data_IF_011299531315
#
_entry.id   IF_011299531315
#
_cell.length_a   1.000
_cell.length_b   1.000
_cell.length_c   1.000
_cell.angle_alpha   90.00
_cell.angle_beta   90.00
_cell.angle_gamma   90.00
#
_symmetry.space_group_name_H-M   'P 1'
#
loop_
_entity.id
_entity.type
_entity.pdbx_description
1 polymer ?
2 non-polymer ?
3 water ?
#
# COMPACT_ATOMS: atom_id res chain seq x y z
N UNK A 4 -27.64 11.40 13.92
CA UNK A 4 -26.97 11.14 12.65
C UNK A 4 -25.48 10.71 12.85
N UNK A 5 -24.97 10.69 14.12
CA UNK A 5 -23.60 10.24 14.44
C UNK A 5 -23.56 8.71 14.61
N UNK A 6 -24.73 8.10 14.73
CA UNK A 6 -24.92 6.67 14.96
C UNK A 6 -24.70 5.84 13.69
N UNK A 7 -24.49 4.54 13.88
CA UNK A 7 -24.26 3.57 12.85
C UNK A 7 -25.43 3.49 11.92
N UNK A 8 -26.64 3.40 12.49
CA UNK A 8 -27.90 3.26 11.76
C UNK A 8 -28.03 4.25 10.62
N UNK A 9 -27.70 5.54 10.93
CA UNK A 9 -27.75 6.63 9.98
C UNK A 9 -26.75 6.44 8.84
N UNK A 10 -25.48 6.11 9.15
CA UNK A 10 -24.40 5.91 8.17
C UNK A 10 -24.65 4.66 7.31
N UNK A 11 -25.24 3.62 7.92
CA UNK A 11 -25.64 2.41 7.20
C UNK A 11 -26.70 2.73 6.16
N UNK A 12 -27.69 3.55 6.54
CA UNK A 12 -28.76 3.89 5.62
C UNK A 12 -28.19 4.71 4.47
N UNK A 13 -27.27 5.65 4.75
CA UNK A 13 -26.60 6.43 3.70
C UNK A 13 -25.82 5.55 2.73
N UNK A 14 -25.13 4.54 3.26
CA UNK A 14 -24.35 3.64 2.39
C UNK A 14 -25.25 2.70 1.57
N UNK A 15 -26.38 2.30 2.14
CA UNK A 15 -27.31 1.42 1.45
C UNK A 15 -28.11 2.20 0.42
N UNK A 16 -28.41 3.48 0.74
CA UNK A 16 -29.08 4.34 -0.22
C UNK A 16 -28.19 4.53 -1.44
N UNK A 17 -26.87 4.74 -1.23
CA UNK A 17 -25.94 4.92 -2.33
C UNK A 17 -25.85 3.71 -3.23
N UNK A 18 -25.84 2.55 -2.60
CA UNK A 18 -25.84 1.28 -3.31
C UNK A 18 -27.05 1.14 -4.19
N UNK A 19 -28.27 1.39 -3.64
CA UNK A 19 -29.51 1.27 -4.42
C UNK A 19 -29.54 2.25 -5.54
N UNK A 20 -28.95 3.47 -5.34
CA UNK A 20 -28.82 4.49 -6.40
C UNK A 20 -27.94 3.93 -7.53
N UNK A 21 -26.74 3.41 -7.22
CA UNK A 21 -25.82 2.81 -8.22
C UNK A 21 -26.51 1.63 -8.94
N UNK A 22 -27.18 0.76 -8.18
CA UNK A 22 -27.79 -0.44 -8.75
C UNK A 22 -29.07 -0.18 -9.50
N UNK A 23 -29.53 1.10 -9.52
CA UNK A 23 -30.78 1.55 -10.16
C UNK A 23 -32.00 0.80 -9.60
N UNK A 24 -31.97 0.47 -8.28
CA UNK A 24 -33.06 -0.24 -7.60
C UNK A 24 -33.57 0.57 -6.41
N UNK A 25 -34.19 1.75 -6.63
CA UNK A 25 -34.65 2.53 -5.47
C UNK A 25 -35.85 1.94 -4.72
N UNK A 26 -35.85 2.14 -3.40
CA UNK A 26 -36.93 1.70 -2.50
C UNK A 26 -38.18 2.61 -2.78
N UNK A 27 -39.43 2.08 -2.72
CA UNK A 27 -40.59 2.93 -3.08
C UNK A 27 -41.17 3.80 -1.95
N UNK A 28 -41.23 3.26 -0.73
CA UNK A 28 -41.77 3.98 0.42
C UNK A 28 -41.03 5.25 0.81
N UNK A 29 -41.57 6.43 0.37
CA UNK A 29 -41.08 7.81 0.62
C UNK A 29 -39.86 8.22 -0.23
N UNK A 30 -38.79 7.44 -0.13
CA UNK A 30 -37.54 7.70 -0.83
C UNK A 30 -36.43 8.13 0.11
N UNK A 31 -35.23 8.45 -0.41
CA UNK A 31 -34.12 8.85 0.47
C UNK A 31 -34.29 10.24 1.08
N UNK A 32 -33.52 10.53 2.12
CA UNK A 32 -33.53 11.80 2.82
C UNK A 32 -32.85 12.85 1.98
N UNK A 33 -33.07 14.15 2.32
CA UNK A 33 -32.39 15.28 1.64
C UNK A 33 -30.88 15.01 1.72
N UNK A 34 -30.40 14.57 2.89
CA UNK A 34 -28.98 14.24 3.09
C UNK A 34 -28.48 13.19 2.09
N UNK A 35 -29.21 12.09 1.94
CA UNK A 35 -28.84 11.02 1.00
C UNK A 35 -28.90 11.55 -0.45
N UNK A 36 -29.92 12.35 -0.78
CA UNK A 36 -30.11 12.89 -2.13
C UNK A 36 -28.95 13.82 -2.48
N UNK A 37 -28.45 14.62 -1.49
CA UNK A 37 -27.29 15.50 -1.70
C UNK A 37 -26.05 14.62 -1.93
N UNK A 38 -25.88 13.58 -1.09
CA UNK A 38 -24.76 12.64 -1.17
C UNK A 38 -24.72 11.90 -2.52
N UNK A 39 -25.82 11.31 -2.95
CA UNK A 39 -25.84 10.49 -4.18
C UNK A 39 -25.37 11.32 -5.38
N UNK A 40 -25.73 12.59 -5.36
CA UNK A 40 -25.37 13.55 -6.38
C UNK A 40 -23.84 13.77 -6.45
N UNK A 41 -23.22 14.19 -5.32
CA UNK A 41 -21.79 14.47 -5.22
C UNK A 41 -20.96 13.18 -5.28
N UNK A 42 -21.42 12.08 -4.66
CA UNK A 42 -20.67 10.83 -4.71
C UNK A 42 -20.65 10.25 -6.13
N UNK A 43 -21.77 10.29 -6.85
CA UNK A 43 -21.76 9.75 -8.22
C UNK A 43 -20.80 10.52 -9.13
N UNK A 44 -20.76 11.85 -8.97
CA UNK A 44 -19.86 12.73 -9.70
C UNK A 44 -18.40 12.30 -9.47
N UNK A 45 -18.00 12.08 -8.20
CA UNK A 45 -16.67 11.60 -7.82
C UNK A 45 -16.38 10.22 -8.40
N UNK A 46 -17.34 9.28 -8.29
CA UNK A 46 -17.21 7.89 -8.79
C UNK A 46 -16.88 7.84 -10.27
N UNK A 47 -17.58 8.63 -11.08
CA UNK A 47 -17.31 8.70 -12.54
C UNK A 47 -15.89 9.23 -12.80
N UNK A 48 -15.41 10.18 -11.96
CA UNK A 48 -14.07 10.77 -12.06
C UNK A 48 -13.03 9.71 -11.73
N UNK A 49 -13.21 8.97 -10.61
CA UNK A 49 -12.36 7.86 -10.18
C UNK A 49 -12.40 6.76 -11.24
N UNK A 50 -13.55 6.51 -11.85
CA UNK A 50 -13.65 5.47 -12.88
C UNK A 50 -12.78 5.79 -14.09
N UNK A 51 -12.77 7.06 -14.50
CA UNK A 51 -11.95 7.51 -15.62
C UNK A 51 -10.47 7.51 -15.27
N UNK A 52 -10.09 8.22 -14.17
CA UNK A 52 -8.70 8.33 -13.70
C UNK A 52 -8.07 7.00 -13.31
N UNK A 53 -8.91 6.02 -12.84
CA UNK A 53 -8.44 4.68 -12.41
C UNK A 53 -8.80 3.54 -13.38
N UNK A 54 -9.31 3.86 -14.61
CA UNK A 54 -9.72 2.91 -15.66
C UNK A 54 -8.87 1.62 -15.74
N UNK A 55 -7.57 1.76 -16.08
CA UNK A 55 -6.58 0.68 -16.21
C UNK A 55 -6.55 -0.19 -14.93
N UNK A 56 -6.39 0.46 -13.77
CA UNK A 56 -6.33 -0.13 -12.43
C UNK A 56 -7.57 -1.00 -12.09
N UNK A 57 -8.81 -0.47 -12.30
CA UNK A 57 -10.07 -1.18 -12.02
C UNK A 57 -10.25 -2.44 -12.88
N UNK A 58 -10.10 -2.29 -14.21
CA UNK A 58 -10.25 -3.36 -15.22
C UNK A 58 -9.34 -4.57 -15.00
N UNK A 59 -8.41 -4.48 -14.04
CA UNK A 59 -7.48 -5.57 -13.74
C UNK A 59 -7.91 -6.44 -12.56
N UNK A 60 -8.53 -5.83 -11.51
CA UNK A 60 -8.98 -6.60 -10.34
C UNK A 60 -10.26 -7.41 -10.62
N UNK A 61 -10.48 -8.49 -9.84
CA UNK A 61 -11.65 -9.36 -9.95
C UNK A 61 -12.32 -9.55 -8.57
N UNK A 62 -13.47 -8.85 -8.37
CA UNK A 62 -14.27 -8.87 -7.13
C UNK A 62 -15.30 -9.98 -7.24
N UNK A 63 -14.95 -11.18 -6.75
CA UNK A 63 -15.71 -12.44 -6.83
C UNK A 63 -16.55 -12.77 -5.58
N UNK A 64 -16.40 -11.99 -4.48
CA UNK A 64 -17.12 -12.18 -3.21
C UNK A 64 -17.12 -10.91 -2.36
N UNK A 65 -17.94 -10.89 -1.28
CA UNK A 65 -17.99 -9.79 -0.31
C UNK A 65 -16.63 -9.66 0.45
N UNK A 66 -15.99 -10.82 0.75
CA UNK A 66 -14.68 -10.87 1.40
C UNK A 66 -13.58 -10.27 0.53
N UNK A 67 -13.61 -10.51 -0.80
CA UNK A 67 -12.64 -9.94 -1.74
C UNK A 67 -12.85 -8.40 -1.79
N UNK A 68 -14.14 -7.95 -1.74
CA UNK A 68 -14.49 -6.54 -1.78
C UNK A 68 -14.06 -5.84 -0.49
N UNK A 69 -14.22 -6.50 0.69
CA UNK A 69 -13.80 -5.93 1.99
C UNK A 69 -12.30 -5.60 1.99
N UNK A 70 -11.50 -6.55 1.47
CA UNK A 70 -10.05 -6.43 1.35
C UNK A 70 -9.63 -5.29 0.44
N UNK A 71 -10.20 -5.21 -0.79
CA UNK A 71 -9.90 -4.14 -1.75
C UNK A 71 -10.24 -2.78 -1.15
N UNK A 72 -11.43 -2.69 -0.53
CA UNK A 72 -11.95 -1.50 0.12
C UNK A 72 -10.98 -1.06 1.24
N UNK A 73 -10.52 -1.99 2.09
CA UNK A 73 -9.55 -1.71 3.17
C UNK A 73 -8.23 -1.17 2.58
N UNK A 74 -7.76 -1.77 1.48
CA UNK A 74 -6.53 -1.37 0.78
C UNK A 74 -6.61 0.08 0.29
N UNK A 75 -7.75 0.43 -0.35
CA UNK A 75 -8.04 1.77 -0.85
C UNK A 75 -8.13 2.76 0.32
N UNK A 76 -8.82 2.35 1.41
CA UNK A 76 -8.94 3.17 2.62
C UNK A 76 -7.59 3.45 3.26
N UNK A 77 -6.69 2.43 3.29
CA UNK A 77 -5.32 2.51 3.80
C UNK A 77 -4.53 3.58 3.05
N UNK A 78 -4.72 3.71 1.72
CA UNK A 78 -3.94 4.71 1.00
C UNK A 78 -4.65 6.09 0.91
N UNK A 79 -6.01 6.12 1.00
CA UNK A 79 -6.81 7.36 0.99
C UNK A 79 -6.55 8.21 2.23
N UNK A 80 -6.35 7.56 3.38
CA UNK A 80 -6.14 8.26 4.64
C UNK A 80 -4.75 8.06 5.31
N UNK A 81 -3.73 7.61 4.54
CA UNK A 81 -2.39 7.33 5.10
C UNK A 81 -1.76 8.53 5.80
N UNK A 82 -1.97 9.75 5.27
CA UNK A 82 -1.45 10.96 5.90
C UNK A 82 -2.24 11.39 7.16
N UNK A 83 -3.31 10.66 7.50
CA UNK A 83 -4.14 10.92 8.69
C UNK A 83 -5.11 12.09 8.63
N UNK A 84 -5.21 12.78 7.50
CA UNK A 84 -6.13 13.92 7.42
C UNK A 84 -7.51 13.49 6.87
N UNK A 85 -8.58 13.98 7.52
CA UNK A 85 -9.96 13.75 7.14
C UNK A 85 -10.54 15.09 6.67
N UNK A 86 -11.38 15.01 5.63
CA UNK A 86 -12.14 16.11 5.09
C UNK A 86 -13.34 15.54 4.33
N UNK A 87 -14.38 16.35 4.12
CA UNK A 87 -15.62 15.91 3.48
C UNK A 87 -15.42 15.27 2.12
N UNK A 88 -14.43 15.76 1.37
CA UNK A 88 -14.08 15.26 0.04
C UNK A 88 -13.64 13.82 0.09
N UNK A 89 -12.91 13.46 1.14
CA UNK A 89 -12.45 12.09 1.33
C UNK A 89 -13.59 11.17 1.79
N UNK A 90 -14.55 11.73 2.53
CA UNK A 90 -15.72 10.98 3.02
C UNK A 90 -16.62 10.65 1.83
N UNK A 91 -16.79 11.62 0.91
CA UNK A 91 -17.57 11.42 -0.33
C UNK A 91 -16.89 10.34 -1.16
N UNK A 92 -15.55 10.38 -1.17
CA UNK A 92 -14.70 9.39 -1.88
C UNK A 92 -14.97 7.96 -1.40
N UNK A 93 -15.25 7.73 -0.10
CA UNK A 93 -15.55 6.38 0.43
C UNK A 93 -16.80 5.82 -0.28
N UNK A 94 -17.86 6.63 -0.38
CA UNK A 94 -19.11 6.22 -1.01
C UNK A 94 -18.86 5.84 -2.46
N UNK A 95 -18.07 6.66 -3.17
CA UNK A 95 -17.72 6.43 -4.57
C UNK A 95 -17.03 5.10 -4.76
N UNK A 96 -16.20 4.68 -3.80
CA UNK A 96 -15.52 3.41 -3.89
C UNK A 96 -16.43 2.21 -3.69
N UNK A 97 -17.41 2.28 -2.75
CA UNK A 97 -18.39 1.18 -2.58
C UNK A 97 -19.25 1.01 -3.83
N UNK A 98 -19.50 2.11 -4.54
CA UNK A 98 -20.22 2.11 -5.82
C UNK A 98 -19.45 1.36 -6.89
N UNK A 99 -18.11 1.59 -6.96
CA UNK A 99 -17.19 0.91 -7.89
C UNK A 99 -17.18 -0.59 -7.59
N UNK A 100 -17.12 -0.94 -6.31
CA UNK A 100 -17.06 -2.33 -5.85
C UNK A 100 -18.37 -3.04 -6.07
N UNK A 101 -19.53 -2.38 -5.83
CA UNK A 101 -20.79 -3.06 -6.08
C UNK A 101 -20.95 -3.31 -7.58
N UNK A 102 -20.49 -2.35 -8.44
CA UNK A 102 -20.61 -2.57 -9.91
C UNK A 102 -19.81 -3.81 -10.32
N UNK A 103 -18.52 -3.88 -9.83
CA UNK A 103 -17.62 -5.01 -10.08
C UNK A 103 -18.17 -6.31 -9.53
N UNK A 104 -18.65 -6.33 -8.28
CA UNK A 104 -19.24 -7.53 -7.62
C UNK A 104 -20.51 -8.04 -8.37
N UNK A 105 -21.37 -7.13 -8.90
CA UNK A 105 -22.56 -7.57 -9.64
C UNK A 105 -22.14 -8.36 -10.88
N UNK A 106 -21.12 -7.86 -11.56
CA UNK A 106 -20.50 -8.41 -12.76
C UNK A 106 -19.64 -9.67 -12.50
N UNK A 107 -18.92 -9.76 -11.36
CA UNK A 107 -17.96 -10.85 -11.15
C UNK A 107 -18.18 -11.79 -9.94
N UNK A 108 -19.28 -11.66 -9.18
CA UNK A 108 -19.51 -12.52 -7.99
C UNK A 108 -19.73 -13.98 -8.37
N UNK A 109 -18.99 -14.92 -7.69
CA UNK A 109 -19.04 -16.38 -7.92
C UNK A 109 -20.43 -16.93 -7.66
N UNK A 110 -20.97 -16.71 -6.47
CA UNK A 110 -22.32 -17.11 -6.16
C UNK A 110 -23.14 -15.83 -6.15
N UNK A 111 -23.80 -15.47 -7.27
CA UNK A 111 -24.55 -14.20 -7.31
C UNK A 111 -25.78 -14.18 -6.38
N UNK A 112 -25.52 -13.85 -5.10
CA UNK A 112 -26.52 -13.70 -4.05
C UNK A 112 -26.91 -12.22 -3.99
N UNK A 113 -28.21 -11.96 -3.95
CA UNK A 113 -28.69 -10.59 -3.89
C UNK A 113 -28.59 -10.00 -2.47
N UNK A 114 -28.46 -10.86 -1.45
CA UNK A 114 -28.36 -10.43 -0.06
C UNK A 114 -26.93 -10.05 0.41
N UNK A 115 -25.97 -10.04 -0.52
CA UNK A 115 -24.56 -9.72 -0.27
C UNK A 115 -24.27 -8.22 -0.40
N UNK A 116 -25.08 -7.53 -1.20
CA UNK A 116 -24.95 -6.09 -1.45
C UNK A 116 -25.16 -5.24 -0.17
N UNK A 117 -25.98 -5.71 0.78
CA UNK A 117 -26.22 -5.05 2.05
C UNK A 117 -25.02 -5.23 3.03
N UNK A 118 -24.11 -6.18 2.74
CA UNK A 118 -22.89 -6.48 3.51
C UNK A 118 -21.85 -5.44 3.17
N UNK A 119 -21.83 -4.98 1.91
CA UNK A 119 -20.94 -3.90 1.47
C UNK A 119 -21.29 -2.64 2.29
N UNK A 120 -22.60 -2.34 2.39
CA UNK A 120 -23.18 -1.21 3.14
C UNK A 120 -22.77 -1.29 4.60
N UNK A 121 -22.77 -2.52 5.15
CA UNK A 121 -22.35 -2.74 6.52
C UNK A 121 -20.89 -2.39 6.72
N UNK A 122 -19.94 -2.98 5.94
CA UNK A 122 -18.52 -2.67 6.22
C UNK A 122 -18.14 -1.24 5.82
N UNK A 123 -18.96 -0.58 4.99
CA UNK A 123 -18.69 0.84 4.66
C UNK A 123 -19.05 1.73 5.87
N UNK A 124 -20.20 1.43 6.49
CA UNK A 124 -20.64 2.18 7.66
C UNK A 124 -19.71 1.91 8.86
N UNK A 125 -19.24 0.67 8.99
CA UNK A 125 -18.29 0.30 10.05
C UNK A 125 -16.97 1.09 9.93
N UNK A 126 -16.46 1.18 8.69
CA UNK A 126 -15.25 1.92 8.39
C UNK A 126 -15.45 3.43 8.68
N UNK A 127 -16.54 4.03 8.16
CA UNK A 127 -16.85 5.45 8.34
C UNK A 127 -16.98 5.79 9.84
N UNK A 128 -17.73 4.96 10.55
CA UNK A 128 -18.02 5.08 11.97
C UNK A 128 -16.75 5.02 12.81
N UNK A 129 -15.99 3.93 12.70
CA UNK A 129 -14.79 3.74 13.48
C UNK A 129 -13.62 4.62 13.09
N UNK A 130 -13.54 5.06 11.82
CA UNK A 130 -12.37 5.81 11.40
C UNK A 130 -12.59 7.32 11.16
N UNK A 131 -13.83 7.77 10.94
CA UNK A 131 -14.11 9.19 10.69
C UNK A 131 -15.30 9.69 11.49
N UNK A 132 -15.95 8.80 12.25
CA UNK A 132 -17.14 9.15 13.03
C UNK A 132 -17.02 10.38 13.91
N UNK A 133 -15.88 10.49 14.64
CA UNK A 133 -15.61 11.59 15.58
C UNK A 133 -15.42 12.91 14.84
N UNK A 134 -14.63 12.89 13.74
CA UNK A 134 -14.37 14.04 12.87
C UNK A 134 -15.70 14.54 12.33
N UNK A 135 -16.55 13.63 11.82
CA UNK A 135 -17.86 13.97 11.25
C UNK A 135 -18.70 14.80 12.23
N UNK A 136 -18.86 14.27 13.46
CA UNK A 136 -19.65 14.89 14.54
C UNK A 136 -19.16 16.30 14.86
N UNK A 137 -17.85 16.46 15.05
CA UNK A 137 -17.23 17.74 15.39
C UNK A 137 -17.29 18.76 14.27
N UNK A 138 -17.55 18.29 13.04
CA UNK A 138 -17.66 19.14 11.87
C UNK A 138 -19.10 19.38 11.46
N UNK A 139 -20.03 18.98 12.32
CA UNK A 139 -21.42 19.29 12.07
C UNK A 139 -22.33 18.13 11.75
N UNK A 140 -21.76 16.93 11.69
CA UNK A 140 -22.51 15.74 11.33
C UNK A 140 -22.90 15.80 9.85
N UNK A 141 -23.88 15.00 9.48
CA UNK A 141 -24.39 14.92 8.13
C UNK A 141 -25.36 16.07 7.77
N UNK A 142 -26.25 16.43 8.70
CA UNK A 142 -27.28 17.43 8.44
C UNK A 142 -26.82 18.89 8.67
N UNK A 143 -25.73 19.12 9.43
CA UNK A 143 -25.22 20.48 9.66
C UNK A 143 -23.79 20.69 9.21
N UNK A 144 -23.21 19.64 8.65
CA UNK A 144 -21.83 19.62 8.17
C UNK A 144 -21.74 19.23 6.70
N UNK A 145 -22.16 18.02 6.38
CA UNK A 145 -22.07 17.54 5.01
C UNK A 145 -23.01 18.30 4.06
N UNK A 146 -24.32 18.33 4.41
CA UNK A 146 -25.35 18.96 3.61
C UNK A 146 -25.08 20.43 3.42
N UNK A 147 -24.76 21.18 4.50
CA UNK A 147 -24.45 22.62 4.39
C UNK A 147 -23.29 22.88 3.40
N UNK A 148 -22.27 22.02 3.38
CA UNK A 148 -21.16 22.13 2.45
C UNK A 148 -21.52 21.71 1.01
N UNK A 149 -22.41 20.70 0.81
CA UNK A 149 -22.61 20.17 -0.54
C UNK A 149 -23.99 20.37 -1.16
N UNK A 150 -24.99 20.89 -0.44
CA UNK A 150 -26.34 21.05 -0.99
C UNK A 150 -26.33 22.13 -2.09
N UNK A 151 -27.24 22.08 -3.09
CA UNK A 151 -27.23 23.13 -4.12
C UNK A 151 -27.26 24.53 -3.52
N UNK A 152 -26.45 25.42 -4.08
CA UNK A 152 -26.31 26.79 -3.57
C UNK A 152 -27.37 27.73 -4.15
N UNK B 4 11.64 2.21 14.07
CA UNK B 4 12.54 2.00 12.93
C UNK B 4 13.96 1.51 13.34
N UNK B 5 14.35 1.66 14.63
CA UNK B 5 15.67 1.22 15.13
C UNK B 5 15.77 -0.31 15.30
N UNK B 6 14.66 -1.03 15.08
CA UNK B 6 14.51 -2.45 15.31
C UNK B 6 14.71 -3.34 14.08
N UNK B 7 15.03 -4.63 14.33
CA UNK B 7 15.21 -5.65 13.33
C UNK B 7 13.98 -5.73 12.42
N UNK B 8 12.77 -5.78 13.01
CA UNK B 8 11.49 -5.91 12.30
C UNK B 8 11.32 -4.90 11.18
N UNK B 9 11.71 -3.65 11.45
CA UNK B 9 11.60 -2.56 10.49
C UNK B 9 12.55 -2.77 9.33
N UNK B 10 13.86 -3.01 9.63
CA UNK B 10 14.91 -3.24 8.63
C UNK B 10 14.55 -4.48 7.77
N UNK B 11 14.08 -5.55 8.43
CA UNK B 11 13.64 -6.76 7.73
C UNK B 11 12.55 -6.42 6.72
N UNK B 12 11.58 -5.59 7.12
CA UNK B 12 10.52 -5.16 6.21
C UNK B 12 11.09 -4.33 5.05
N UNK B 13 12.14 -3.53 5.27
CA UNK B 13 12.76 -2.75 4.18
C UNK B 13 13.49 -3.68 3.18
N UNK B 14 14.24 -4.63 3.73
CA UNK B 14 14.97 -5.60 2.93
C UNK B 14 13.99 -6.51 2.16
N UNK B 15 12.85 -6.90 2.78
CA UNK B 15 11.86 -7.74 2.09
C UNK B 15 11.17 -6.95 1.02
N UNK B 16 10.89 -5.65 1.29
CA UNK B 16 10.26 -4.78 0.30
C UNK B 16 11.14 -4.61 -0.91
N UNK B 17 12.45 -4.30 -0.72
CA UNK B 17 13.37 -4.14 -1.86
C UNK B 17 13.47 -5.42 -2.69
N UNK B 18 13.57 -6.55 -2.03
CA UNK B 18 13.58 -7.86 -2.68
C UNK B 18 12.31 -8.08 -3.57
N UNK B 19 11.10 -7.75 -3.04
CA UNK B 19 9.83 -7.86 -3.79
C UNK B 19 9.78 -6.89 -4.98
N UNK B 20 10.39 -5.70 -4.81
CA UNK B 20 10.49 -4.72 -5.89
C UNK B 20 11.41 -5.28 -7.04
N UNK B 21 12.62 -5.72 -6.71
CA UNK B 21 13.51 -6.30 -7.70
C UNK B 21 12.84 -7.50 -8.41
N UNK B 22 12.21 -8.40 -7.62
CA UNK B 22 11.55 -9.57 -8.18
C UNK B 22 10.21 -9.29 -8.87
N UNK B 23 9.84 -8.00 -8.97
CA UNK B 23 8.60 -7.48 -9.54
C UNK B 23 7.35 -8.21 -8.98
N UNK B 24 7.40 -8.58 -7.67
CA UNK B 24 6.32 -9.24 -6.97
C UNK B 24 5.83 -8.39 -5.80
N UNK B 25 5.24 -7.19 -6.03
CA UNK B 25 4.73 -6.40 -4.89
C UNK B 25 3.54 -7.05 -4.17
N UNK B 26 3.49 -6.86 -2.84
CA UNK B 26 2.41 -7.34 -1.96
C UNK B 26 1.18 -6.42 -2.16
N UNK B 27 -0.04 -6.96 -2.38
CA UNK B 27 -1.20 -6.08 -2.65
C UNK B 27 -1.70 -5.20 -1.49
N UNK B 28 -1.68 -5.72 -0.27
CA UNK B 28 -2.16 -5.01 0.93
C UNK B 28 -1.51 -3.68 1.25
N UNK B 29 -2.13 -2.56 0.76
CA UNK B 29 -1.72 -1.14 0.91
C UNK B 29 -0.43 -0.73 0.18
N UNK B 30 0.61 -1.53 0.34
CA UNK B 30 1.91 -1.29 -0.28
C UNK B 30 2.96 -0.81 0.70
N UNK B 31 4.20 -0.58 0.19
CA UNK B 31 5.28 -0.13 1.08
C UNK B 31 5.13 1.30 1.61
N UNK B 32 5.80 1.59 2.74
CA UNK B 32 5.83 2.90 3.41
C UNK B 32 6.53 3.89 2.52
N UNK B 33 6.51 5.18 2.90
CA UNK B 33 7.18 6.26 2.16
C UNK B 33 8.68 5.96 2.13
N UNK B 34 9.22 5.59 3.27
CA UNK B 34 10.62 5.23 3.49
C UNK B 34 11.07 4.17 2.49
N UNK B 35 10.34 3.08 2.43
CA UNK B 35 10.59 1.93 1.55
C UNK B 35 10.51 2.33 0.09
N UNK B 36 9.52 3.18 -0.26
CA UNK B 36 9.29 3.70 -1.61
C UNK B 36 10.47 4.57 -2.06
N UNK B 37 11.02 5.40 -1.14
CA UNK B 37 12.19 6.27 -1.40
C UNK B 37 13.45 5.40 -1.58
N UNK B 38 13.69 4.48 -0.62
CA UNK B 38 14.81 3.56 -0.66
C UNK B 38 14.82 2.75 -1.96
N UNK B 39 13.66 2.20 -2.38
CA UNK B 39 13.57 1.35 -3.57
C UNK B 39 14.10 2.07 -4.77
N UNK B 40 13.67 3.32 -4.89
CA UNK B 40 14.04 4.24 -5.95
C UNK B 40 15.55 4.49 -6.01
N UNK B 41 16.14 4.90 -4.87
CA UNK B 41 17.56 5.24 -4.76
C UNK B 41 18.46 3.99 -4.84
N UNK B 42 18.10 2.90 -4.13
CA UNK B 42 18.87 1.66 -4.17
C UNK B 42 18.85 0.99 -5.58
N UNK B 43 17.77 1.19 -6.37
CA UNK B 43 17.73 0.60 -7.74
C UNK B 43 18.74 1.31 -8.61
N UNK B 44 18.83 2.63 -8.46
CA UNK B 44 19.78 3.47 -9.18
C UNK B 44 21.22 3.00 -8.91
N UNK B 45 21.62 2.89 -7.63
CA UNK B 45 22.94 2.40 -7.25
C UNK B 45 23.16 0.98 -7.77
N UNK B 46 22.10 0.13 -7.75
CA UNK B 46 22.17 -1.27 -8.20
C UNK B 46 22.61 -1.39 -9.65
N UNK B 47 22.03 -0.58 -10.53
CA UNK B 47 22.36 -0.56 -11.97
C UNK B 47 23.82 -0.17 -12.22
N UNK B 48 24.35 0.80 -11.43
CA UNK B 48 25.74 1.24 -11.47
C UNK B 48 26.67 0.06 -11.10
N UNK B 49 26.48 -0.48 -9.89
CA UNK B 49 27.23 -1.62 -9.37
C UNK B 49 27.15 -2.80 -10.37
N UNK B 50 25.95 -3.06 -10.95
CA UNK B 50 25.76 -4.12 -11.95
C UNK B 50 26.69 -3.89 -13.16
N UNK B 51 26.78 -2.64 -13.64
CA UNK B 51 27.64 -2.26 -14.77
C UNK B 51 29.14 -2.38 -14.43
N UNK B 52 29.56 -1.78 -13.29
CA UNK B 52 30.94 -1.71 -12.83
C UNK B 52 31.47 -3.01 -12.20
N UNK B 53 30.65 -4.07 -12.14
CA UNK B 53 31.11 -5.33 -11.58
C UNK B 53 30.75 -6.51 -12.50
N UNK B 54 30.35 -6.23 -13.74
CA UNK B 54 29.92 -7.24 -14.73
C UNK B 54 30.84 -8.46 -14.83
N UNK B 55 32.17 -8.25 -14.91
CA UNK B 55 33.16 -9.34 -15.00
C UNK B 55 33.07 -10.26 -13.79
N UNK B 56 32.91 -9.69 -12.59
CA UNK B 56 32.78 -10.44 -11.35
C UNK B 56 31.53 -11.30 -11.31
N UNK B 57 30.36 -10.66 -11.40
CA UNK B 57 29.05 -11.28 -11.34
C UNK B 57 28.87 -12.36 -12.40
N UNK B 58 29.36 -12.11 -13.63
CA UNK B 58 29.27 -13.07 -14.73
C UNK B 58 30.11 -14.32 -14.51
N UNK B 59 30.95 -14.34 -13.47
CA UNK B 59 31.80 -15.49 -13.19
C UNK B 59 31.61 -16.06 -11.78
N UNK B 60 30.44 -15.79 -11.18
CA UNK B 60 30.04 -16.29 -9.86
C UNK B 60 28.76 -17.13 -10.03
N UNK B 61 28.62 -18.20 -9.24
CA UNK B 61 27.45 -19.06 -9.34
C UNK B 61 26.76 -19.17 -7.98
N UNK B 62 25.61 -18.46 -7.83
CA UNK B 62 24.84 -18.36 -6.60
C UNK B 62 23.80 -19.45 -6.56
N UNK B 63 24.24 -20.69 -6.24
CA UNK B 63 23.43 -21.95 -6.21
C UNK B 63 22.49 -22.08 -5.00
N UNK B 64 22.74 -21.34 -3.89
CA UNK B 64 21.93 -21.46 -2.68
C UNK B 64 22.00 -20.20 -1.82
N UNK B 65 21.13 -20.11 -0.77
CA UNK B 65 21.11 -19.01 0.22
C UNK B 65 22.46 -18.89 0.95
N UNK B 66 23.07 -20.03 1.29
CA UNK B 66 24.36 -20.02 1.98
C UNK B 66 25.48 -19.49 1.09
N UNK B 67 25.48 -19.77 -0.24
CA UNK B 67 26.45 -19.18 -1.17
C UNK B 67 26.26 -17.64 -1.19
N UNK B 68 24.99 -17.18 -1.32
CA UNK B 68 24.65 -15.75 -1.32
C UNK B 68 25.05 -15.09 0.01
N UNK B 69 24.84 -15.76 1.17
CA UNK B 69 25.24 -15.19 2.50
C UNK B 69 26.75 -14.98 2.54
N UNK B 70 27.51 -16.01 2.11
CA UNK B 70 28.97 -16.00 2.04
C UNK B 70 29.47 -14.86 1.14
N UNK B 71 28.92 -14.76 -0.09
CA UNK B 71 29.32 -13.70 -1.03
C UNK B 71 28.96 -12.32 -0.53
N UNK B 72 27.77 -12.20 0.09
CA UNK B 72 27.30 -10.93 0.64
C UNK B 72 28.26 -10.46 1.73
N UNK B 73 28.74 -11.39 2.60
CA UNK B 73 29.70 -11.07 3.67
C UNK B 73 30.99 -10.54 3.11
N UNK B 74 31.45 -11.13 1.98
CA UNK B 74 32.66 -10.71 1.29
C UNK B 74 32.60 -9.25 0.84
N UNK B 75 31.48 -8.83 0.20
CA UNK B 75 31.32 -7.44 -0.28
C UNK B 75 31.18 -6.47 0.88
N UNK B 76 30.51 -6.90 1.97
CA UNK B 76 30.36 -6.07 3.16
C UNK B 76 31.71 -5.79 3.81
N UNK B 77 32.63 -6.78 3.79
CA UNK B 77 34.01 -6.64 4.26
C UNK B 77 34.74 -5.58 3.44
N UNK B 78 34.53 -5.56 2.12
CA UNK B 78 35.15 -4.61 1.21
C UNK B 78 34.58 -3.19 1.37
N UNK B 79 33.22 -3.06 1.30
CA UNK B 79 32.50 -1.79 1.41
C UNK B 79 32.81 -1.03 2.69
N UNK B 80 33.04 -1.75 3.79
CA UNK B 80 33.27 -1.11 5.09
C UNK B 80 34.68 -1.35 5.70
N UNK B 81 35.70 -1.66 4.85
CA UNK B 81 37.07 -1.97 5.33
C UNK B 81 37.68 -0.87 6.20
N UNK B 82 37.50 0.42 5.86
CA UNK B 82 37.99 1.54 6.67
C UNK B 82 37.17 1.77 7.95
N UNK B 83 35.91 1.34 7.94
CA UNK B 83 35.02 1.46 9.08
C UNK B 83 34.14 2.70 9.11
N UNK B 84 34.04 3.43 7.97
CA UNK B 84 33.18 4.61 7.91
C UNK B 84 31.77 4.24 7.39
N UNK B 85 30.75 4.83 8.03
CA UNK B 85 29.33 4.65 7.77
C UNK B 85 28.73 6.00 7.33
N UNK B 86 27.99 5.98 6.22
CA UNK B 86 27.24 7.11 5.66
C UNK B 86 26.03 6.51 4.92
N UNK B 87 25.03 7.32 4.55
CA UNK B 87 23.83 6.82 3.90
C UNK B 87 24.07 6.15 2.56
N UNK B 88 25.09 6.61 1.82
CA UNK B 88 25.47 6.05 0.52
C UNK B 88 25.86 4.59 0.67
N UNK B 89 26.57 4.25 1.74
CA UNK B 89 26.97 2.87 1.99
C UNK B 89 25.81 2.01 2.46
N UNK B 90 24.87 2.58 3.22
CA UNK B 90 23.69 1.84 3.65
C UNK B 90 22.85 1.51 2.41
N UNK B 91 22.68 2.47 1.49
CA UNK B 91 21.97 2.26 0.22
C UNK B 91 22.57 1.10 -0.58
N UNK B 92 23.89 1.07 -0.66
CA UNK B 92 24.70 0.06 -1.33
C UNK B 92 24.40 -1.36 -0.81
N UNK B 93 24.12 -1.52 0.51
CA UNK B 93 23.80 -2.85 1.06
C UNK B 93 22.54 -3.43 0.36
N UNK B 94 21.52 -2.60 0.15
CA UNK B 94 20.28 -3.01 -0.50
C UNK B 94 20.55 -3.36 -1.96
N UNK B 95 21.43 -2.59 -2.63
CA UNK B 95 21.82 -2.86 -4.03
C UNK B 95 22.47 -4.24 -4.19
N UNK B 96 23.33 -4.67 -3.25
CA UNK B 96 23.91 -6.01 -3.33
C UNK B 96 22.88 -7.09 -3.04
N UNK B 97 21.95 -6.79 -2.11
CA UNK B 97 20.82 -7.66 -1.79
C UNK B 97 20.05 -7.92 -3.10
N UNK B 98 19.90 -6.89 -3.90
CA UNK B 98 19.20 -6.99 -5.18
C UNK B 98 19.94 -7.78 -6.23
N UNK B 99 21.29 -7.58 -6.31
CA UNK B 99 22.13 -8.33 -7.25
C UNK B 99 22.09 -9.79 -6.89
N UNK B 100 22.23 -10.11 -5.60
CA UNK B 100 22.21 -11.49 -5.13
C UNK B 100 20.90 -12.20 -5.37
N UNK B 101 19.74 -11.50 -5.28
CA UNK B 101 18.47 -12.17 -5.54
C UNK B 101 18.31 -12.43 -7.03
N UNK B 102 18.80 -11.50 -7.88
CA UNK B 102 18.70 -11.75 -9.34
C UNK B 102 19.49 -12.99 -9.72
N UNK B 103 20.72 -13.09 -9.21
CA UNK B 103 21.58 -14.23 -9.47
C UNK B 103 20.98 -15.51 -8.88
N UNK B 104 20.42 -15.44 -7.66
CA UNK B 104 19.80 -16.61 -7.03
C UNK B 104 18.56 -17.07 -7.84
N UNK B 105 17.74 -16.14 -8.38
CA UNK B 105 16.59 -16.51 -9.22
C UNK B 105 17.04 -17.29 -10.46
N UNK B 106 18.19 -16.92 -10.98
CA UNK B 106 18.79 -17.50 -12.16
C UNK B 106 19.54 -18.82 -11.89
N UNK B 107 20.26 -18.92 -10.75
CA UNK B 107 21.22 -19.98 -10.47
C UNK B 107 20.95 -20.93 -9.28
N UNK B 108 19.92 -20.69 -8.43
CA UNK B 108 19.63 -21.55 -7.26
C UNK B 108 19.30 -22.97 -7.70
N UNK B 109 19.91 -23.99 -7.06
CA UNK B 109 19.75 -25.39 -7.47
C UNK B 109 18.38 -25.95 -7.08
N UNK B 110 17.94 -25.74 -5.84
CA UNK B 110 16.60 -26.15 -5.47
C UNK B 110 15.85 -24.82 -5.40
N UNK B 111 15.28 -24.31 -6.52
CA UNK B 111 14.63 -22.99 -6.47
C UNK B 111 13.39 -22.93 -5.56
N UNK B 112 13.63 -22.63 -4.29
CA UNK B 112 12.58 -22.51 -3.29
C UNK B 112 12.22 -21.03 -3.17
N UNK B 113 10.96 -20.70 -3.48
CA UNK B 113 10.42 -19.33 -3.41
C UNK B 113 10.52 -18.66 -2.01
N UNK B 114 10.82 -19.43 -0.95
CA UNK B 114 10.93 -18.89 0.41
C UNK B 114 12.36 -18.55 0.86
N UNK B 115 13.34 -18.74 -0.02
CA UNK B 115 14.76 -18.49 0.25
C UNK B 115 15.07 -17.02 0.08
N UNK B 116 14.20 -16.34 -0.63
CA UNK B 116 14.27 -14.94 -0.92
C UNK B 116 14.05 -14.12 0.39
N UNK B 117 13.25 -14.65 1.33
CA UNK B 117 12.96 -14.05 2.64
C UNK B 117 14.13 -14.30 3.65
N UNK B 118 15.02 -15.28 3.33
CA UNK B 118 16.23 -15.64 4.10
C UNK B 118 17.28 -14.59 3.80
N UNK B 119 17.34 -14.11 2.55
CA UNK B 119 18.27 -13.05 2.13
C UNK B 119 18.01 -11.80 2.97
N UNK B 120 16.74 -11.44 3.06
CA UNK B 120 16.23 -10.29 3.77
C UNK B 120 16.62 -10.35 5.25
N UNK B 121 16.59 -11.56 5.80
CA UNK B 121 16.95 -11.80 7.20
C UNK B 121 18.41 -11.46 7.45
N UNK B 122 19.34 -12.04 6.66
CA UNK B 122 20.77 -11.83 6.91
C UNK B 122 21.22 -10.42 6.51
N UNK B 123 20.48 -9.78 5.61
CA UNK B 123 20.77 -8.38 5.24
C UNK B 123 20.36 -7.48 6.40
N UNK B 124 19.18 -7.71 6.97
CA UNK B 124 18.67 -6.96 8.13
C UNK B 124 19.53 -7.19 9.39
N UNK B 125 20.14 -8.36 9.52
CA UNK B 125 21.02 -8.72 10.62
C UNK B 125 22.34 -7.95 10.51
N UNK B 126 22.89 -7.85 9.28
CA UNK B 126 24.12 -7.09 8.99
C UNK B 126 23.92 -5.64 9.30
N UNK B 127 22.82 -5.08 8.81
CA UNK B 127 22.47 -3.67 8.96
C UNK B 127 22.28 -3.34 10.45
N UNK B 128 21.45 -4.14 11.13
CA UNK B 128 21.23 -3.90 12.55
C UNK B 128 22.53 -4.01 13.36
N UNK B 129 23.25 -5.11 13.22
CA UNK B 129 24.47 -5.33 14.00
C UNK B 129 25.65 -4.43 13.66
N UNK B 130 25.78 -3.92 12.41
CA UNK B 130 26.95 -3.14 12.03
C UNK B 130 26.72 -1.63 11.77
N UNK B 131 25.48 -1.21 11.51
CA UNK B 131 25.19 0.18 11.17
C UNK B 131 24.04 0.68 12.01
N UNK B 132 23.43 -0.25 12.77
CA UNK B 132 22.29 0.04 13.62
C UNK B 132 22.41 1.29 14.47
N UNK B 133 23.54 1.41 15.20
CA UNK B 133 23.79 2.52 16.12
C UNK B 133 23.97 3.84 15.39
N UNK B 134 24.76 3.82 14.30
CA UNK B 134 24.97 4.98 13.41
C UNK B 134 23.63 5.43 12.83
N UNK B 135 22.77 4.50 12.37
CA UNK B 135 21.45 4.87 11.79
C UNK B 135 20.62 5.66 12.81
N UNK B 136 20.44 5.12 14.05
CA UNK B 136 19.67 5.77 15.13
C UNK B 136 20.23 7.19 15.42
N UNK B 137 21.53 7.26 15.69
CA UNK B 137 22.23 8.52 15.97
C UNK B 137 22.10 9.55 14.83
N UNK B 138 21.83 9.09 13.58
CA UNK B 138 21.69 9.96 12.43
C UNK B 138 20.26 10.16 11.92
N UNK B 139 19.27 9.89 12.77
CA UNK B 139 17.89 10.21 12.43
C UNK B 139 16.98 9.03 12.18
N UNK B 140 17.55 7.82 12.17
CA UNK B 140 16.82 6.61 11.84
C UNK B 140 16.41 6.64 10.37
N UNK B 141 15.43 5.82 10.01
CA UNK B 141 14.93 5.76 8.66
C UNK B 141 14.02 6.95 8.31
N UNK B 142 13.05 7.30 9.17
CA UNK B 142 12.13 8.42 8.96
C UNK B 142 12.78 9.84 9.05
N UNK B 143 13.70 10.07 9.98
CA UNK B 143 14.28 11.41 10.13
C UNK B 143 15.70 11.55 9.62
N UNK B 144 16.29 10.45 9.17
CA UNK B 144 17.63 10.40 8.62
C UNK B 144 17.61 10.11 7.13
N UNK B 145 17.44 8.83 6.79
CA UNK B 145 17.42 8.37 5.40
C UNK B 145 16.38 9.12 4.53
N UNK B 146 15.09 9.16 4.96
CA UNK B 146 14.01 9.81 4.19
C UNK B 146 14.27 11.30 3.95
N UNK B 147 14.62 12.07 4.99
CA UNK B 147 14.82 13.54 4.82
C UNK B 147 15.98 13.87 3.90
N UNK B 148 17.00 13.02 3.86
CA UNK B 148 18.16 13.16 3.00
C UNK B 148 17.85 12.73 1.55
N UNK B 149 17.10 11.64 1.34
CA UNK B 149 16.95 11.14 -0.03
C UNK B 149 15.60 11.39 -0.69
N UNK B 150 14.60 11.86 0.06
CA UNK B 150 13.26 12.11 -0.50
C UNK B 150 13.28 13.28 -1.50
N UNK B 151 12.33 13.34 -2.49
CA UNK B 151 12.32 14.48 -3.44
C UNK B 151 12.15 15.80 -2.69
N UNK B 152 12.84 16.87 -3.15
CA UNK B 152 12.85 18.19 -2.48
C UNK B 152 11.85 19.20 -3.06
X LIG C 1 -6.70 2.06 -5.79
X LIG C 1 -6.67 0.80 -6.36
X LIG C 1 -6.02 -0.25 -5.71
X LIG C 1 -8.43 -1.95 -5.95
X LIG C 1 -9.02 -1.65 -7.17
X LIG C 1 -10.30 -1.12 -7.23
X LIG C 1 -10.99 -0.91 -6.05
X LIG C 1 -10.44 -1.21 -4.83
X LIG C 1 -9.15 -1.73 -4.78
X LIG C 1 -5.06 -2.00 -7.18
X LIG C 1 -4.53 -1.02 -8.19
X LIG C 1 -5.26 -1.10 -9.49
X LIG C 1 -4.74 -3.19 -7.25
X LIG C 1 -5.99 -1.56 -6.29
X LIG C 1 -5.40 -0.02 -4.48
X LIG C 1 -5.43 1.24 -3.90
X LIG C 1 -6.08 2.25 -4.57
X LIG C 1 -6.20 3.46 -3.97
X LIG C 1 -7.03 -2.51 -5.88
X LIG C 1 -12.58 -0.19 -6.10
X LIG D 1 32.88 -7.35 -4.78
X LIG D 1 32.78 -8.60 -5.32
X LIG D 1 33.56 -9.66 -4.83
X LIG D 1 31.09 -11.52 -5.02
X LIG D 1 30.59 -11.28 -6.30
X LIG D 1 29.33 -10.73 -6.47
X LIG D 1 28.57 -10.41 -5.37
X LIG D 1 29.02 -10.69 -4.10
X LIG D 1 30.27 -11.25 -3.93
X LIG D 1 34.14 -11.35 -6.54
X LIG D 1 34.47 -10.30 -7.57
X LIG D 1 33.22 -9.88 -8.34
X LIG D 1 34.34 -12.52 -6.79
X LIG D 1 33.48 -10.95 -5.41
X LIG D 1 34.43 -9.42 -3.75
X LIG D 1 34.51 -8.16 -3.19
X LIG D 1 33.74 -7.15 -3.72
X LIG D 1 33.83 -5.91 -3.18
X LIG D 1 32.53 -11.91 -4.82
X LIG D 1 27.08 -9.54 -5.58
#
# INVERSE_FOLDING_TARGET
GMTDCEFGYIYRLAQDYLQCVLQIPQPGSGPSKTSRVLQNVAFSVQKEVEKNLKSCLDNVNVVSVDTARTLFNQVMEKEFEDGIINWGRIVTIFAFEGILIKKLLRQQIAPDVDTYKEISYFVAEFIMNNTGEWIRQNGGWENGFVKKFEPK
GMTDCEFGYIYRLAQDYLQCVLQIPQPGSGPSKTSRVLQNVAFSVQKEVEKNLKSCLDNVNVVSVDTARTLFNQVMEKEFEDGIINWGRIVTIFAFEGILIKKLLRQQIAPDVDTYKEISYFVAEFIMNNTGEWIRQNGGWENGFVKKFEPK
A1IDG C1 C2 C3 C7 C8 C9 C10 C11 C12 C13 C14 C15 O N C4 C5 C F C6 CL
A1IDG C1 C2 C3 C7 C8 C9 C10 C11 C12 C13 C14 C15 O N C4 C5 C F C6 CL
#
